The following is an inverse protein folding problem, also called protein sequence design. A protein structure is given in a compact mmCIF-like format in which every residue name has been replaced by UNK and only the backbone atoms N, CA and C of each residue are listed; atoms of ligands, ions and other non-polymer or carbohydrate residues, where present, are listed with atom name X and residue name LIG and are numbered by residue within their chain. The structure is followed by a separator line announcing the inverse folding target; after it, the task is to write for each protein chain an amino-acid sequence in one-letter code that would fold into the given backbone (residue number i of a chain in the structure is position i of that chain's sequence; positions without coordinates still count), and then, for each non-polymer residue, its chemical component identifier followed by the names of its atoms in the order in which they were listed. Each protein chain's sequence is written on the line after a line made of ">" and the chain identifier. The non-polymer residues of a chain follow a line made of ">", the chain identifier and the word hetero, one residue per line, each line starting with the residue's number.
data_IF_067446140092
#
_entry.id   IF_067446140092
#
_cell.length_a   1.000
_cell.length_b   1.000
_cell.length_c   1.000
_cell.angle_alpha   90.00
_cell.angle_beta   90.00
_cell.angle_gamma   90.00
#
_symmetry.space_group_name_H-M   'P 1'
#
loop_
_entity.id
_entity.type
_entity.pdbx_description
1 polymer ?
#
# COMPACT_ATOMS: atom_id res chain seq x y z
N UNK A 1 -44.92 -55.90 -10.65
CA UNK A 1 -45.72 -55.18 -11.48
C UNK A 1 -45.08 -53.26 -11.02
N UNK A 2 -45.24 -53.13 -9.85
CA UNK A 2 -44.15 -51.93 -9.63
C UNK A 2 -42.46 -51.65 -10.46
N UNK A 3 -41.50 -52.41 -10.83
CA UNK A 3 -40.36 -51.98 -10.80
C UNK A 3 -40.53 -51.96 -12.34
N UNK A 4 -41.28 -52.42 -13.17
CA UNK A 4 -41.91 -52.02 -14.70
C UNK A 4 -42.05 -50.93 -14.87
N UNK A 5 -43.06 -50.22 -13.83
CA UNK A 5 -44.22 -49.10 -14.12
C UNK A 5 -42.68 -47.83 -13.63
N UNK A 6 -41.61 -48.13 -12.94
CA UNK A 6 -40.53 -47.46 -12.43
C UNK A 6 -39.36 -47.35 -13.07
N UNK A 7 -39.29 -48.39 -14.27
CA UNK A 7 -38.56 -48.20 -15.23
C UNK A 7 -39.06 -47.73 -16.82
N UNK A 8 -40.22 -48.21 -16.72
CA UNK A 8 -40.55 -47.04 -18.08
C UNK A 8 -40.69 -45.82 -17.42
N UNK A 9 -40.56 -45.06 -16.50
CA UNK A 9 -40.89 -43.90 -16.36
C UNK A 9 -39.96 -43.48 -16.34
N UNK A 10 -38.67 -44.02 -15.99
CA UNK A 10 -37.16 -43.70 -16.14
C UNK A 10 -36.50 -43.33 -17.40
N UNK A 11 -37.05 -44.08 -18.33
CA UNK A 11 -36.90 -44.10 -19.85
C UNK A 11 -37.14 -42.93 -20.07
N UNK A 12 -38.92 -42.85 -20.22
CA UNK A 12 -39.30 -41.53 -20.74
C UNK A 12 -38.52 -40.52 -20.41
N UNK A 13 -38.32 -40.09 -19.30
CA UNK A 13 -37.53 -39.14 -18.64
C UNK A 13 -36.03 -39.07 -19.02
N UNK A 14 -35.89 -39.53 -19.26
CA UNK A 14 -34.16 -39.93 -20.29
C UNK A 14 -34.66 -39.61 -21.50
N UNK A 15 -35.62 -40.07 -22.38
CA UNK A 15 -35.84 -39.19 -23.84
C UNK A 15 -36.69 -38.60 -23.89
N UNK A 16 -37.29 -37.55 -22.99
CA UNK A 16 -37.45 -36.09 -22.72
C UNK A 16 -36.51 -35.48 -22.61
N UNK A 17 -35.37 -35.87 -21.86
CA UNK A 17 -33.97 -35.39 -21.10
C UNK A 17 -33.24 -34.60 -22.69
N UNK A 18 -33.17 -36.08 -23.39
CA UNK A 18 -32.57 -35.96 -24.52
C UNK A 18 -32.74 -35.59 -25.91
N UNK A 19 -34.27 -35.36 -25.90
CA UNK A 19 -35.01 -34.29 -26.87
C UNK A 19 -35.01 -33.47 -26.68
N UNK A 20 -34.34 -32.88 -25.02
CA UNK A 20 -34.94 -31.33 -25.28
C UNK A 20 -33.41 -30.60 -25.02
N UNK A 21 -32.54 -31.63 -24.67
CA UNK A 21 -30.61 -31.33 -25.27
C UNK A 21 -30.69 -30.86 -26.93
N UNK A 22 -31.09 -31.82 -27.16
CA UNK A 22 -30.86 -31.97 -29.01
C UNK A 22 -31.79 -30.69 -29.57
N UNK A 23 -32.96 -30.15 -28.89
CA UNK A 23 -33.57 -28.89 -29.24
C UNK A 23 -32.68 -27.48 -29.38
N UNK A 24 -32.33 -27.63 -27.58
CA UNK A 24 -31.23 -26.63 -27.16
C UNK A 24 -30.34 -26.44 -28.00
N UNK A 25 -29.35 -27.45 -27.95
CA UNK A 25 -28.07 -27.49 -28.71
C UNK A 25 -28.31 -27.20 -30.39
N UNK A 26 -29.38 -27.32 -30.99
CA UNK A 26 -30.05 -26.57 -32.42
C UNK A 26 -30.15 -25.59 -32.68
N UNK A 27 -30.89 -25.04 -31.61
CA UNK A 27 -31.51 -23.18 -31.10
C UNK A 27 -30.20 -22.74 -31.08
N UNK A 28 -28.64 -22.88 -30.41
CA UNK A 28 -27.73 -22.88 -29.68
C UNK A 28 -27.18 -22.44 -31.49
N UNK A 29 -26.60 -23.77 -31.94
CA UNK A 29 -26.15 -23.62 -33.07
C UNK A 29 -26.44 -22.36 -34.12
N UNK A 30 -28.23 -22.64 -34.19
CA UNK A 30 -28.72 -21.89 -35.48
C UNK A 30 -28.51 -19.94 -34.80
N UNK A 31 -28.56 -20.17 -33.60
CA UNK A 31 -28.60 -18.75 -33.31
C UNK A 31 -27.06 -18.42 -33.69
N UNK A 32 -26.02 -19.14 -33.15
CA UNK A 32 -24.63 -18.42 -33.34
C UNK A 32 -24.54 -18.51 -34.97
N UNK A 33 -25.17 -18.83 -35.31
CA UNK A 33 -24.85 -18.82 -37.01
C UNK A 33 -25.34 -17.79 -37.55
N UNK A 34 -26.41 -17.42 -37.17
CA UNK A 34 -27.57 -15.80 -37.00
C UNK A 34 -26.36 -14.76 -36.90
N UNK A 35 -25.81 -15.02 -35.47
CA UNK A 35 -24.97 -13.85 -35.31
C UNK A 35 -24.04 -13.63 -35.48
N UNK A 36 -23.10 -14.80 -36.44
CA UNK A 36 -21.56 -14.84 -36.91
C UNK A 36 -22.22 -14.04 -38.72
N UNK A 37 -23.41 -14.33 -39.30
CA UNK A 37 -23.64 -13.80 -40.54
C UNK A 37 -24.58 -12.28 -40.51
N UNK A 38 -24.45 -11.63 -39.14
CA UNK A 38 -24.98 -10.30 -38.44
C UNK A 38 -23.21 -9.63 -38.18
N UNK A 39 -22.49 -8.69 -39.19
CA UNK A 39 -21.50 -7.64 -38.46
C UNK A 39 -21.92 -7.33 -37.48
N UNK A 40 -22.64 -6.48 -37.89
CA UNK A 40 -23.51 -5.38 -36.64
C UNK A 40 -23.43 -5.77 -34.98
N UNK A 41 -24.39 -7.56 -35.02
CA UNK A 41 -24.90 -8.34 -34.11
C UNK A 41 -23.31 -8.74 -33.50
N UNK A 42 -21.99 -8.92 -34.23
CA UNK A 42 -21.43 -9.77 -34.07
C UNK A 42 -20.27 -8.66 -33.22
N UNK A 43 -20.28 -7.22 -33.95
CA UNK A 43 -19.42 -6.48 -33.02
C UNK A 43 -19.79 -5.65 -32.14
N UNK A 44 -21.66 -5.77 -31.39
CA UNK A 44 -21.97 -5.72 -30.66
C UNK A 44 -21.00 -6.80 -29.34
N UNK A 45 -21.66 -7.61 -29.85
CA UNK A 45 -21.23 -9.18 -28.80
C UNK A 45 -19.60 -8.99 -28.04
N UNK A 46 -19.04 -8.76 -29.70
CA UNK A 46 -17.33 -8.38 -28.97
C UNK A 46 -17.01 -7.69 -28.41
N UNK A 47 -17.73 -6.30 -28.61
CA UNK A 47 -17.58 -5.30 -27.87
C UNK A 47 -17.96 -5.68 -25.96
N UNK A 48 -18.93 -6.19 -26.12
CA UNK A 48 -19.92 -6.59 -24.43
C UNK A 48 -18.66 -7.45 -24.07
N UNK A 49 -17.85 -8.28 -24.43
CA UNK A 49 -16.86 -8.98 -24.23
C UNK A 49 -15.44 -8.65 -23.56
N UNK A 50 -15.36 -7.42 -24.78
CA UNK A 50 -13.95 -7.20 -24.60
C UNK A 50 -13.94 -5.85 -23.46
N UNK A 51 -15.11 -5.06 -23.52
CA UNK A 51 -14.80 -3.56 -22.33
C UNK A 51 -14.99 -3.89 -21.07
N UNK A 52 -15.81 -5.51 -20.53
CA UNK A 52 -15.43 -5.57 -19.22
C UNK A 52 -13.99 -6.24 -19.14
N UNK A 53 -13.73 -7.13 -19.97
CA UNK A 53 -12.09 -7.63 -19.62
C UNK A 53 -10.93 -6.78 -20.05
N UNK A 54 -11.29 -5.34 -20.75
CA UNK A 54 -9.97 -4.14 -20.30
C UNK A 54 -10.56 -3.89 -19.14
N UNK A 55 -11.60 -3.53 -18.70
CA UNK A 55 -11.65 -2.94 -17.68
C UNK A 55 -11.08 -3.55 -16.66
N UNK A 56 -11.37 -4.70 -16.31
CA UNK A 56 -10.41 -5.47 -15.46
C UNK A 56 -9.21 -5.65 -15.58
N UNK A 57 -8.87 -5.94 -16.47
CA UNK A 57 -7.13 -5.87 -17.03
C UNK A 57 -6.99 -4.58 -16.74
N UNK A 58 -7.17 -3.27 -16.61
CA UNK A 58 -6.61 -2.27 -16.26
C UNK A 58 -6.38 -1.97 -14.80
N UNK A 59 -7.87 -2.82 -13.90
CA UNK A 59 -7.66 -2.17 -12.30
C UNK A 59 -6.99 -2.89 -11.76
N UNK A 60 -6.43 -4.48 -12.73
CA UNK A 60 -5.51 -5.30 -11.96
C UNK A 60 -4.62 -5.11 -12.16
N UNK A 61 -3.87 -4.10 -13.34
CA UNK A 61 -2.38 -3.86 -13.80
C UNK A 61 -2.42 -2.36 -12.77
N UNK A 62 -3.30 -1.54 -13.02
CA UNK A 62 -2.79 -0.41 -12.22
C UNK A 62 -2.61 -0.94 -10.88
N UNK A 63 -3.24 -1.77 -10.29
CA UNK A 63 -3.06 -2.46 -8.70
C UNK A 63 -2.05 -3.44 -8.91
N UNK A 64 -1.31 -3.83 -10.10
CA UNK A 64 -0.45 -4.60 -9.94
C UNK A 64 0.43 -4.85 -8.69
N UNK A 65 1.37 -3.50 -9.01
CA UNK A 65 2.54 -3.27 -7.39
C UNK A 65 2.71 -1.94 -7.17
N UNK A 66 1.48 -1.76 -6.31
CA UNK A 66 1.01 -0.61 -5.13
C UNK A 66 2.33 -0.27 -4.31
N UNK A 67 3.53 -1.26 -4.39
CA UNK A 67 4.92 -1.17 -3.90
C UNK A 67 5.67 -0.43 -4.43
N UNK A 68 5.58 -1.32 -5.79
CA UNK A 68 6.62 -1.29 -6.69
C UNK A 68 6.95 0.38 -7.22
N UNK A 69 5.98 1.50 -7.07
CA UNK A 69 6.09 2.87 -7.06
C UNK A 69 6.14 3.43 -6.19
N UNK A 70 6.26 2.89 -5.05
CA UNK A 70 6.62 3.95 -4.17
C UNK A 70 7.80 4.65 -3.91
N UNK A 71 8.30 4.35 -4.64
CA UNK A 71 9.40 5.60 -4.85
C UNK A 71 9.24 6.79 -5.48
N UNK A 72 7.82 6.75 -6.02
CA UNK A 72 6.92 8.35 -5.90
C UNK A 72 6.55 8.95 -5.19
N UNK A 73 6.09 8.53 -4.02
CA UNK A 73 6.06 8.94 -2.68
C UNK A 73 6.71 9.91 -1.89
N UNK A 74 6.49 10.82 -2.11
CA UNK A 74 7.42 11.95 -1.55
C UNK A 74 6.89 12.40 0.27
N UNK A 75 7.85 11.92 1.21
CA UNK A 75 7.63 12.36 2.64
C UNK A 75 8.90 13.35 2.73
N UNK A 76 8.38 14.51 3.25
CA UNK A 76 9.46 15.02 3.86
C UNK A 76 10.03 14.92 5.38
N UNK A 77 11.31 15.52 5.27
CA UNK A 77 11.61 15.21 6.99
C UNK A 77 12.54 16.18 7.06
N UNK A 78 12.59 16.40 8.67
CA UNK A 78 13.37 17.57 9.06
C UNK A 78 14.00 17.53 10.60
N UNK A 79 14.96 17.40 10.35
CA UNK A 79 15.50 17.64 11.72
C UNK A 79 16.00 19.11 12.57
N UNK A 80 15.85 18.96 13.37
CA UNK A 80 16.13 20.39 14.20
C UNK A 80 16.60 19.74 15.82
N UNK A 81 16.81 18.70 15.49
CA UNK A 81 18.03 18.25 16.34
C UNK A 81 19.22 18.57 16.87
N UNK A 82 19.69 19.43 18.33
CA UNK A 82 20.51 20.11 18.40
C UNK A 82 21.58 19.26 18.76
N UNK A 83 21.43 17.88 19.19
CA UNK A 83 22.51 16.98 19.55
C UNK A 83 23.00 17.03 21.08
N UNK A 84 23.42 16.05 21.34
CA UNK A 84 24.19 15.89 22.67
C UNK A 84 25.71 15.92 22.83
N UNK A 85 26.17 16.14 24.14
CA UNK A 85 27.42 16.05 24.34
C UNK A 85 27.67 15.25 25.47
N UNK A 86 28.52 13.82 25.28
CA UNK A 86 28.70 12.56 26.70
C UNK A 86 29.26 13.60 27.45
N UNK A 87 29.59 12.88 28.79
CA UNK A 87 30.29 13.03 29.62
C UNK A 87 32.01 12.95 29.47
N UNK A 88 32.26 12.18 28.39
CA UNK A 88 33.54 11.40 28.09
C UNK A 88 33.75 13.27 26.67
N UNK A 89 33.21 13.71 26.80
CA UNK A 89 33.42 14.95 25.52
C UNK A 89 32.77 14.45 24.24
N UNK A 90 32.32 13.39 23.93
CA UNK A 90 31.96 12.73 22.72
C UNK A 90 30.14 13.59 22.62
N UNK A 91 30.62 13.94 21.02
CA UNK A 91 29.43 14.56 20.59
C UNK A 91 28.64 14.00 19.65
N UNK A 92 27.07 13.65 19.58
CA UNK A 92 26.03 13.02 19.02
C UNK A 92 25.48 13.97 18.55
N UNK A 93 24.95 13.06 17.62
CA UNK A 93 23.73 13.87 17.04
C UNK A 93 22.54 12.86 16.21
N UNK A 94 21.55 12.41 16.21
CA UNK A 94 20.79 10.88 16.41
C UNK A 94 19.78 11.73 15.47
N UNK A 95 19.58 12.85 15.30
CA UNK A 95 18.17 13.49 14.32
C UNK A 95 19.20 12.85 12.91
N UNK A 96 20.19 13.50 13.04
CA UNK A 96 21.60 13.73 11.74
C UNK A 96 21.88 12.36 11.22
N UNK A 97 21.89 11.33 12.18
CA UNK A 97 22.41 9.79 11.66
C UNK A 97 20.68 9.15 11.20
N UNK A 98 19.97 9.73 11.55
CA UNK A 98 18.47 9.25 11.33
C UNK A 98 18.27 9.77 9.51
N UNK A 99 18.42 10.90 9.31
CA UNK A 99 18.33 11.58 8.44
C UNK A 99 19.36 10.92 6.97
N UNK A 100 20.50 10.57 7.57
CA UNK A 100 21.62 10.07 6.36
C UNK A 100 21.16 8.42 6.19
N UNK A 101 20.88 8.12 7.06
CA UNK A 101 20.19 6.45 7.09
C UNK A 101 18.80 6.46 6.31
N UNK A 102 17.82 7.36 6.01
CA UNK A 102 16.43 7.43 5.56
C UNK A 102 16.90 7.61 4.04
N UNK A 103 18.12 9.06 3.20
CA UNK A 103 18.55 9.23 2.54
C UNK A 103 19.04 7.71 1.41
N UNK A 104 18.95 6.76 2.26
CA UNK A 104 19.98 5.65 1.48
C UNK A 104 19.01 4.16 1.45
N UNK A 105 17.46 4.83 1.73
CA UNK A 105 16.58 4.15 1.71
C UNK A 105 15.96 4.20 -0.06
N UNK A 106 15.82 3.74 -0.36
CA UNK A 106 15.49 3.46 -2.25
C UNK A 106 13.71 3.02 -2.10
N UNK A 107 13.28 2.63 -1.30
CA UNK A 107 11.80 2.07 -1.10
C UNK A 107 10.96 3.70 -1.15
N UNK A 108 11.15 4.65 -0.55
CA UNK A 108 10.72 5.94 -0.76
C UNK A 108 11.05 6.95 -1.17
N UNK A 109 10.74 8.32 -1.60
CA UNK A 109 11.35 9.45 -2.20
C UNK A 109 11.51 10.21 -0.61
N UNK A 110 12.12 10.13 0.10
CA UNK A 110 12.82 10.61 1.23
C UNK A 110 13.65 12.00 1.00
N UNK A 111 12.36 13.70 1.32
CA UNK A 111 12.65 14.55 0.79
C UNK A 111 13.14 15.55 2.28
N UNK A 112 14.38 15.90 2.46
CA UNK A 112 15.20 16.59 3.30
C UNK A 112 14.89 18.06 3.35
N UNK A 113 13.87 18.37 4.48
CA UNK A 113 13.97 19.57 4.22
C UNK A 113 14.77 20.37 5.49
N UNK A 114 15.12 21.89 5.65
CA UNK A 114 16.05 22.49 6.66
C UNK A 114 15.15 22.83 8.19
N UNK A 115 14.05 23.10 7.70
CA UNK A 115 13.19 23.36 8.83
C UNK A 115 11.78 22.54 9.00
N UNK A 116 11.05 22.36 10.39
CA UNK A 116 10.29 22.25 10.50
C UNK A 116 8.63 22.23 10.12
N UNK A 117 9.01 23.92 10.22
CA UNK A 117 7.61 24.62 8.76
C UNK A 117 7.64 24.58 7.71
N UNK A 118 8.91 23.95 6.88
CA UNK A 118 8.22 23.77 4.93
C UNK A 118 8.09 22.11 4.97
N UNK A 119 8.12 21.18 6.18
CA UNK A 119 7.65 19.80 5.77
C UNK A 119 6.13 20.10 6.11
N UNK A 120 5.65 21.16 7.00
CA UNK A 120 4.56 21.39 7.40
C UNK A 120 3.61 21.94 6.29
N UNK A 121 4.23 23.32 5.85
CA UNK A 121 3.64 23.98 4.54
C UNK A 121 3.66 22.69 3.38
N UNK A 122 4.53 21.84 3.01
CA UNK A 122 5.23 21.68 2.32
C UNK A 122 3.27 20.06 1.79
N UNK A 123 2.98 19.60 3.25
CA UNK A 123 2.39 18.46 3.77
C UNK A 123 0.92 19.02 3.18
N UNK A 124 0.63 20.63 3.66
CA UNK A 124 0.03 21.08 3.51
C UNK A 124 -0.93 21.65 2.42
N UNK A 125 -0.05 22.13 1.37
CA UNK A 125 0.01 22.48 -0.23
C UNK A 125 -0.27 21.24 -1.24
N UNK A 126 0.51 20.30 -0.34
CA UNK A 126 0.24 18.60 -1.34
C UNK A 126 1.33 18.34 -1.82
N UNK A 127 2.44 19.09 -1.71
CA UNK A 127 3.61 18.54 -2.56
C UNK A 127 3.95 17.46 -1.80
N UNK A 128 3.87 17.57 -0.34
CA UNK A 128 4.65 15.85 0.17
C UNK A 128 2.97 14.84 0.20
N UNK A 129 3.02 13.61 0.43
CA UNK A 129 1.96 12.79 1.17
C UNK A 129 1.96 12.67 2.63
N UNK A 130 3.41 12.78 2.99
CA UNK A 130 3.25 12.82 4.71
C UNK A 130 4.61 13.42 5.06
N UNK A 131 4.67 14.38 6.38
CA UNK A 131 6.01 14.75 6.39
C UNK A 131 6.25 14.51 8.13
N UNK A 132 7.66 14.33 8.34
CA UNK A 132 8.14 13.91 9.86
C UNK A 132 9.24 15.24 10.13
N UNK A 133 8.63 15.29 11.47
CA UNK A 133 9.86 16.46 12.24
C UNK A 133 10.33 16.24 13.62
N UNK A 134 11.55 15.51 13.38
CA UNK A 134 12.16 15.60 14.90
C UNK A 134 12.43 16.78 15.72
N UNK A 135 12.07 16.65 17.07
CA UNK A 135 12.58 17.96 17.45
C UNK A 135 14.03 17.88 18.01
N UNK A 136 14.38 19.37 18.16
CA UNK A 136 15.47 19.71 19.32
C UNK A 136 16.11 18.91 20.25
N UNK A 137 15.57 18.98 21.04
CA UNK A 137 15.74 18.12 22.26
C UNK A 137 16.28 16.13 21.96
N UNK A 138 16.34 15.46 20.79
CA UNK A 138 15.44 14.47 20.58
C UNK A 138 17.19 13.61 20.87
N UNK A 139 18.31 14.23 19.94
CA UNK A 139 19.28 13.34 20.93
C UNK A 139 19.48 13.07 22.84
N UNK A 140 19.25 14.29 23.01
CA UNK A 140 19.77 14.52 24.80
C UNK A 140 18.47 13.52 25.47
N UNK A 141 17.10 13.42 25.01
CA UNK A 141 16.15 12.78 25.19
C UNK A 141 16.64 11.49 25.53
N UNK A 142 17.28 10.85 23.92
CA UNK A 142 17.40 9.18 24.32
C UNK A 142 18.77 9.00 25.00
N UNK A 143 19.52 9.99 24.96
CA UNK A 143 20.66 9.55 26.36
C UNK A 143 20.46 9.59 28.05
N UNK A 144 19.44 10.87 27.77
CA UNK A 144 19.04 11.17 29.61
C UNK A 144 18.09 9.90 29.93
N UNK A 145 17.56 9.33 29.56
CA UNK A 145 16.27 8.59 29.97
C UNK A 145 16.41 7.24 31.22
N UNK A 146 18.05 7.64 31.60
CA UNK A 146 17.62 7.30 33.01
C UNK A 146 17.85 8.21 34.05
N UNK A 147 17.74 9.27 33.69
CA UNK A 147 17.66 10.48 34.64
C UNK A 147 16.53 10.87 34.74
N UNK A 148 16.43 11.27 36.55
CA UNK A 148 15.44 11.54 36.82
C UNK A 148 14.24 12.52 36.85
N UNK A 149 14.73 12.95 35.49
CA UNK A 149 13.77 14.10 34.76
C UNK A 149 13.73 13.85 33.30
N UNK A 150 13.74 12.50 33.49
CA UNK A 150 13.92 11.99 31.43
C UNK A 150 12.60 12.55 31.36
N UNK A 151 12.70 13.09 29.25
CA UNK A 151 12.13 13.19 28.70
C UNK A 151 11.75 12.60 27.01
N UNK A 152 10.41 11.85 26.93
CA UNK A 152 11.08 10.80 26.19
C UNK A 152 11.07 11.32 24.52
N UNK A 153 11.93 10.73 23.58
CA UNK A 153 12.19 11.14 22.14
C UNK A 153 11.07 11.62 21.94
N UNK A 154 10.78 12.65 21.12
CA UNK A 154 9.29 12.90 20.14
C UNK A 154 9.48 13.10 18.72
N UNK A 155 8.75 11.94 17.58
CA UNK A 155 8.62 12.69 16.65
C UNK A 155 7.45 12.75 15.98
N UNK A 156 7.16 14.10 15.30
CA UNK A 156 5.98 14.44 15.02
C UNK A 156 5.76 13.77 13.75
N UNK A 157 4.69 13.08 13.68
CA UNK A 157 4.06 12.69 11.91
C UNK A 157 3.04 14.18 11.69
N UNK A 158 2.92 13.90 10.46
CA UNK A 158 2.11 14.66 9.74
C UNK A 158 1.90 14.27 8.26
N UNK A 159 0.28 13.99 8.34
CA UNK A 159 -0.54 13.05 7.09
C UNK A 159 -1.39 14.29 6.39
N UNK A 160 -1.45 13.85 4.93
CA UNK A 160 -2.41 14.67 4.38
C UNK A 160 -3.57 13.95 3.69
N UNK A 161 -4.28 13.51 4.63
CA UNK A 161 -5.49 12.43 4.44
C UNK A 161 -6.28 12.95 2.97
N UNK A 162 -6.43 14.66 2.45
CA UNK A 162 -6.78 14.73 1.09
C UNK A 162 -6.60 13.81 -0.01
N UNK A 163 -5.23 13.60 0.31
CA UNK A 163 -4.52 12.77 -1.30
C UNK A 163 -5.59 11.40 -1.17
N UNK A 164 -4.09 10.51 -1.20
CA UNK A 164 -4.97 9.34 -1.76
C UNK A 164 -4.77 8.61 -0.95
N UNK A 165 -5.96 7.79 -0.57
CA UNK A 165 -6.06 6.87 0.81
C UNK A 165 -4.96 5.74 0.67
N UNK A 166 -4.74 5.06 -0.37
CA UNK A 166 -3.18 3.95 -0.69
C UNK A 166 -2.14 4.79 -0.42
N UNK A 167 -2.22 5.90 -0.82
CA UNK A 167 -0.55 6.68 -0.63
C UNK A 167 -0.59 6.46 1.35
N UNK A 168 -1.72 7.12 1.94
CA UNK A 168 -1.41 7.16 3.33
C UNK A 168 -1.26 5.79 4.00
N UNK A 169 -1.54 4.64 3.68
CA UNK A 169 -1.40 3.55 3.54
C UNK A 169 0.24 2.95 3.61
N UNK A 170 0.45 3.73 2.95
CA UNK A 170 2.29 3.27 2.57
C UNK A 170 2.81 4.75 3.15
N UNK A 171 2.87 5.62 3.38
CA UNK A 171 3.33 6.33 4.28
C UNK A 171 3.26 6.05 5.66
N UNK A 172 2.03 5.51 6.07
CA UNK A 172 2.16 4.66 7.94
C UNK A 172 2.90 3.58 7.63
N UNK A 173 3.13 2.58 6.57
CA UNK A 173 4.28 1.70 6.76
C UNK A 173 5.31 2.42 7.04
N UNK A 174 5.74 3.15 6.10
CA UNK A 174 7.26 3.65 6.06
C UNK A 174 7.62 4.51 7.30
N UNK A 175 6.96 5.11 7.89
CA UNK A 175 7.14 6.12 9.47
C UNK A 175 7.14 4.72 10.11
N UNK A 176 6.48 3.63 10.15
CA UNK A 176 6.50 2.57 11.46
C UNK A 176 8.18 2.04 10.70
N UNK A 177 8.58 1.80 9.72
CA UNK A 177 10.10 1.02 9.49
C UNK A 177 10.56 2.50 10.25
N UNK A 178 10.93 3.40 10.39
CA UNK A 178 11.75 4.75 10.78
C UNK A 178 11.33 4.49 12.21
N UNK A 179 10.34 4.24 13.07
CA UNK A 179 9.86 4.01 14.26
C UNK A 179 10.49 2.62 14.63
N UNK A 180 11.20 1.49 14.00
CA UNK A 180 11.49 0.66 14.09
C UNK A 180 12.88 0.66 14.37
N UNK A 181 13.56 1.62 13.23
CA UNK A 181 14.78 1.80 12.82
C UNK A 181 15.18 2.98 14.38
N UNK A 182 14.30 3.66 14.97
CA UNK A 182 14.80 4.42 15.89
C UNK A 182 14.45 4.07 17.08
N UNK A 183 14.06 2.71 17.01
CA UNK A 183 13.82 2.32 18.31
C UNK A 183 15.34 0.87 18.71
N UNK A 184 15.48 0.72 17.65
CA UNK A 184 16.83 -0.35 17.00
C UNK A 184 18.16 0.79 17.75
N UNK A 185 17.83 2.05 17.07
CA UNK A 185 19.09 3.01 17.95
C UNK A 185 19.26 3.28 19.33
N UNK A 186 17.91 3.44 19.63
CA UNK A 186 17.63 3.97 21.11
C UNK A 186 18.03 2.40 22.03
N UNK A 187 17.76 1.38 21.82
CA UNK A 187 18.64 -0.09 22.51
C UNK A 187 19.87 0.12 21.76
N UNK A 188 20.57 0.63 21.20
CA UNK A 188 21.70 0.36 21.15
C UNK A 188 22.69 1.73 21.74
N UNK A 189 21.61 2.86 22.06
CA UNK A 189 22.30 3.67 22.74
C UNK A 189 22.56 3.31 24.76
N UNK A 190 20.90 2.70 24.49
CA UNK A 190 20.83 2.07 25.84
C UNK A 190 21.76 1.40 26.55
N UNK A 191 22.60 0.28 25.37
CA UNK A 191 23.26 -1.15 25.58
C UNK A 191 24.82 -0.22 26.01
N UNK A 192 25.10 0.85 25.24
CA UNK A 192 26.27 1.40 25.05
C UNK A 192 26.22 2.43 26.36
N UNK A 193 25.01 2.90 26.96
CA UNK A 193 25.37 3.37 28.38
C UNK A 193 25.23 2.40 29.84
N UNK A 194 25.01 1.23 29.33
CA UNK A 194 24.96 0.38 30.69
C UNK A 194 26.23 -0.17 30.57
N UNK A 195 27.06 -0.42 29.49
CA UNK A 195 28.19 -1.87 29.68
C UNK A 195 29.45 -0.89 28.92
#
# INVERSE_FOLDING_TARGET
>A
SEMCIRDRYKEVIRKERELTMKNTLTIFVRDLKRLIRSPFALAIALGLCILPSLYAWFNIYSNHDPYGSTSNIKIAIASEDAGYTLEDGTYKNMGADVLEELKTNDSIDWVACDIADDVIAGVEAGDYYAGVTIGSDFTESMYTVFDTNFKNPVITYYDNEKKNAIATKITDTAVGSLQQTINTKFIEVVVSTIF
#
